data_IF_411241611478
#
_entry.id   IF_411241611478
#
_cell.length_a   1.000
_cell.length_b   1.000
_cell.length_c   1.000
_cell.angle_alpha   90.00
_cell.angle_beta   90.00
_cell.angle_gamma   90.00
#
_symmetry.space_group_name_H-M   'P 1'
#
loop_
_entity.id
_entity.type
_entity.pdbx_description
1 polymer ?
#
# COMPACT_ATOMS: atom_id res chain seq x y z
N UNK A 1 -1.49 -2.70 -22.53
CA UNK A 1 -1.33 -3.53 -21.47
C UNK A 1 -0.69 -3.07 -19.88
N UNK A 2 0.15 -2.76 -19.95
CA UNK A 2 0.89 -2.25 -18.77
C UNK A 2 -0.23 -1.49 -17.77
N UNK A 3 -0.83 -0.21 -18.33
CA UNK A 3 -1.51 0.75 -17.91
C UNK A 3 -2.78 -0.12 -17.36
N UNK A 4 -3.41 -1.00 -17.88
CA UNK A 4 -4.62 -1.57 -17.65
C UNK A 4 -4.50 -2.36 -16.21
N UNK A 5 -3.19 -3.19 -16.29
CA UNK A 5 -3.01 -4.04 -15.25
C UNK A 5 -2.54 -3.59 -14.44
N UNK A 6 -1.30 -2.46 -14.06
CA UNK A 6 -1.38 -1.58 -12.93
C UNK A 6 -2.36 -0.73 -12.21
N UNK A 7 -3.65 -0.62 -13.27
CA UNK A 7 -4.60 0.15 -12.69
C UNK A 7 -5.87 -0.93 -12.16
N UNK A 8 -6.09 -1.76 -12.71
CA UNK A 8 -6.49 -3.33 -11.93
C UNK A 8 -5.51 -3.45 -10.31
N UNK A 9 -4.33 -3.66 -10.45
CA UNK A 9 -3.96 -3.88 -9.45
C UNK A 9 -4.57 -2.97 -8.39
N UNK A 10 -4.00 -1.67 -8.93
CA UNK A 10 -4.03 -0.51 -7.91
C UNK A 10 -6.04 -0.01 -7.14
N UNK A 11 -6.54 -0.44 -8.21
CA UNK A 11 -7.52 -0.44 -7.66
C UNK A 11 -8.17 -1.63 -7.02
N UNK A 12 -7.60 -2.73 -7.18
CA UNK A 12 -8.23 -3.66 -6.09
C UNK A 12 -7.20 -4.06 -4.87
N UNK A 13 -6.05 -3.28 -4.68
CA UNK A 13 -5.22 -2.88 -3.78
C UNK A 13 -5.91 -1.90 -2.77
N UNK A 14 -6.68 -1.10 -3.14
CA UNK A 14 -7.22 -0.26 -2.91
C UNK A 14 -8.80 -0.13 -1.84
N UNK A 15 -9.33 -1.44 -2.74
CA UNK A 15 -10.21 -1.56 -1.78
C UNK A 15 -10.55 -2.85 -0.96
N UNK A 16 -8.83 -3.41 -0.76
CA UNK A 16 -8.31 -4.31 0.50
C UNK A 16 -8.15 -2.92 1.43
N UNK A 17 -7.65 -1.98 1.33
CA UNK A 17 -7.44 -0.97 2.13
C UNK A 17 -8.71 -0.04 2.81
N UNK A 18 -9.57 0.01 1.86
CA UNK A 18 -11.05 0.45 2.71
C UNK A 18 -11.46 -0.56 3.86
N UNK A 19 -11.46 -1.85 3.03
CA UNK A 19 -12.10 -2.97 4.10
C UNK A 19 -10.82 -3.07 5.49
N UNK A 20 -9.70 -2.15 5.46
CA UNK A 20 -9.38 -2.08 6.94
C UNK A 20 -9.13 -1.10 7.09
N UNK A 21 -9.61 -0.26 6.90
CA UNK A 21 -9.88 1.20 6.76
C UNK A 21 -11.72 0.68 8.10
N UNK A 22 -12.64 -0.03 7.17
CA UNK A 22 -13.67 -0.29 8.48
C UNK A 22 -13.47 -1.18 9.82
N UNK A 23 -12.67 -2.69 9.57
CA UNK A 23 -12.24 -3.27 10.33
C UNK A 23 -11.92 -2.62 11.40
N UNK A 24 -10.78 -1.87 11.28
CA UNK A 24 -10.03 -0.52 12.14
C UNK A 24 -11.22 0.32 13.01
N UNK A 25 -12.16 0.26 12.46
CA UNK A 25 -13.67 1.36 12.80
C UNK A 25 -14.51 0.84 13.77
N UNK A 26 -14.48 -0.47 13.41
CA UNK A 26 -15.06 -1.60 14.20
C UNK A 26 -13.85 -1.96 15.46
N UNK A 27 -12.85 -2.29 15.52
CA UNK A 27 -11.80 -2.61 16.38
C UNK A 27 -11.99 -1.47 17.57
N UNK A 28 -12.63 0.06 16.99
CA UNK A 28 -12.21 1.05 17.78
C UNK A 28 -13.24 1.48 18.69
N UNK A 29 -14.14 0.52 18.32
CA UNK A 29 -15.88 0.46 18.67
C UNK A 29 -16.66 1.96 17.58
N UNK A 30 -16.44 2.13 16.98
CA UNK A 30 -16.48 3.09 16.19
C UNK A 30 -17.57 2.84 14.86
N UNK A 31 -18.63 3.39 14.50
CA UNK A 31 -19.45 3.26 12.93
C UNK A 31 -18.73 2.40 12.05
N UNK A 32 -18.80 1.35 11.40
CA UNK A 32 -18.03 0.63 10.09
C UNK A 32 -17.73 1.71 9.27
N UNK A 33 -18.25 2.57 8.87
CA UNK A 33 -17.93 3.84 7.93
C UNK A 33 -17.64 4.83 8.58
N UNK A 34 -17.02 5.18 9.65
CA UNK A 34 -16.33 6.31 10.16
C UNK A 34 -15.56 7.30 9.28
N UNK A 35 -14.75 6.48 9.06
CA UNK A 35 -13.70 6.97 7.80
C UNK A 35 -13.80 7.18 6.43
N UNK A 36 -14.82 6.45 5.75
CA UNK A 36 -15.67 6.68 4.34
C UNK A 36 -15.57 8.13 4.31
N UNK A 37 -15.52 9.09 4.85
CA UNK A 37 -15.64 10.72 4.25
C UNK A 37 -14.06 10.76 4.09
N UNK A 38 -13.16 10.88 5.00
CA UNK A 38 -11.66 10.97 4.50
C UNK A 38 -10.90 10.29 3.58
N UNK A 39 -11.93 9.09 3.04
CA UNK A 39 -10.94 8.76 2.19
C UNK A 39 -11.55 8.84 0.98
N UNK A 40 -12.44 10.08 0.45
CA UNK A 40 -12.72 9.94 -1.09
C UNK A 40 -11.99 10.81 -1.45
N UNK A 41 -11.29 11.44 -1.39
CA UNK A 41 -9.96 12.31 -1.92
C UNK A 41 -8.66 11.91 -1.23
N UNK A 42 -8.73 11.11 -0.63
CA UNK A 42 -7.33 10.87 -0.13
C UNK A 42 -6.01 10.54 -1.49
N UNK A 43 -4.97 10.59 -0.76
CA UNK A 43 -3.83 10.64 -1.80
C UNK A 43 -3.46 8.97 -1.01
N UNK A 44 -3.61 8.21 -2.80
CA UNK A 44 -2.63 7.02 -2.44
C UNK A 44 -1.79 6.74 -3.32
N UNK A 45 -0.28 5.89 -3.22
CA UNK A 45 0.80 5.66 -3.70
C UNK A 45 0.72 4.65 -4.29
N UNK A 46 1.06 3.59 -5.48
CA UNK A 46 1.39 2.35 -5.74
C UNK A 46 3.04 2.54 -6.07
N UNK A 47 3.48 2.12 -5.68
CA UNK A 47 5.43 1.74 -6.23
C UNK A 47 5.51 0.54 -6.64
N UNK A 48 5.98 0.14 -7.49
CA UNK A 48 6.49 -0.57 -8.33
C UNK A 48 7.81 -0.87 -8.27
N UNK A 49 8.51 -1.61 -7.57
CA UNK A 49 10.26 -1.61 -7.19
C UNK A 49 10.49 -2.64 -7.63
N UNK A 50 11.77 -2.40 -8.56
CA UNK A 50 12.70 -3.40 -9.10
C UNK A 50 14.27 -3.80 -7.96
N UNK A 51 14.48 -4.47 -7.26
CA UNK A 51 15.95 -4.73 -6.86
C UNK A 51 16.89 -5.19 -8.11
N UNK A 52 17.36 -4.85 -8.52
CA UNK A 52 18.36 -5.51 -9.69
C UNK A 52 19.54 -6.17 -9.13
N UNK A 53 19.77 -7.48 -9.59
CA UNK A 53 20.74 -8.15 -9.38
C UNK A 53 22.02 -7.53 -9.65
N UNK A 54 22.91 -7.36 -8.82
CA UNK A 54 24.57 -6.99 -8.95
C UNK A 54 25.12 -8.17 -8.41
N UNK A 55 26.25 -8.98 -8.73
CA UNK A 55 27.28 -9.85 -8.32
C UNK A 55 28.56 -9.17 -7.23
N UNK A 56 28.99 -8.06 -7.75
CA UNK A 56 29.57 -7.60 -7.11
C UNK A 56 29.21 -6.66 -6.09
N UNK A 57 27.93 -6.74 -5.38
CA UNK A 57 27.22 -5.79 -4.21
C UNK A 57 27.44 -6.13 -3.08
N UNK A 58 28.46 -5.47 -2.13
CA UNK A 58 28.08 -6.34 -0.92
C UNK A 58 26.65 -6.29 0.12
N UNK A 59 26.06 -7.24 0.77
CA UNK A 59 24.91 -7.63 1.02
C UNK A 59 24.91 -5.74 2.12
N UNK A 60 23.83 -5.04 2.05
CA UNK A 60 23.14 -3.73 2.25
C UNK A 60 21.63 -3.66 1.98
N UNK A 61 21.35 -2.88 2.81
CA UNK A 61 20.19 -2.57 2.64
C UNK A 61 19.74 -1.12 1.48
N UNK A 62 19.03 -1.96 0.75
CA UNK A 62 18.11 -1.00 -0.53
C UNK A 62 17.56 0.37 -0.53
N UNK A 63 16.71 0.27 0.58
CA UNK A 63 16.56 1.51 0.73
C UNK A 63 16.97 1.86 2.88
N UNK A 64 16.82 2.92 2.94
CA UNK A 64 17.31 3.56 4.50
C UNK A 64 15.92 3.25 5.55
N UNK A 65 16.18 2.76 6.69
CA UNK A 65 15.21 2.93 7.48
C UNK A 65 14.83 3.86 7.37
N UNK A 66 13.25 4.14 7.48
CA UNK A 66 12.17 5.01 7.35
C UNK A 66 10.94 4.36 7.78
N UNK A 67 9.93 5.41 8.00
CA UNK A 67 8.48 5.10 8.31
C UNK A 67 7.71 5.76 6.49
N UNK A 68 6.48 4.74 6.28
CA UNK A 68 5.76 5.59 5.19
C UNK A 68 4.85 6.68 5.76
N UNK A 69 4.00 7.95 4.76
CA UNK A 69 3.06 8.74 5.23
C UNK A 69 2.03 8.39 5.52
N UNK A 70 1.61 7.33 5.01
CA UNK A 70 0.64 6.62 4.79
C UNK A 70 -0.19 5.66 5.98
N UNK A 71 -1.32 5.73 5.72
CA UNK A 71 -2.23 4.88 7.47
C UNK A 71 -1.91 3.47 7.20
N UNK A 72 -1.96 3.12 5.80
CA UNK A 72 -1.28 1.62 5.87
C UNK A 72 -0.56 1.71 4.18
N UNK A 73 0.26 0.31 4.69
CA UNK A 73 1.32 -0.07 3.41
C UNK A 73 1.05 -1.30 3.22
N UNK A 74 0.25 -1.79 2.57
CA UNK A 74 0.56 -3.30 1.69
C UNK A 74 1.46 -3.62 0.79
N UNK A 75 2.31 -4.61 1.36
CA UNK A 75 3.22 -4.92 0.68
C UNK A 75 3.27 -6.43 -0.23
N UNK A 76 3.47 -6.45 -1.14
CA UNK A 76 3.69 -7.93 -2.26
C UNK A 76 4.85 -8.34 -2.60
N UNK A 77 5.82 -9.05 -2.18
CA UNK A 77 7.07 -9.63 -2.42
C UNK A 77 6.98 -10.58 -3.37
N UNK A 78 7.62 -10.32 -4.66
CA UNK A 78 7.92 -11.16 -5.51
C UNK A 78 9.34 -11.66 -5.59
N UNK A 79 9.57 -12.79 -4.59
CA UNK A 79 10.71 -12.75 -4.55
C UNK A 79 11.32 -14.19 -6.13
#
# INVERSE_FOLDING_TARGET
QFKTHVQNYYQHIKDIGHQLFHAFALALNLEEDYFDAHLKHAPSQLRLIHYPYNPDASDSAGIGAHTDYECFTLLFPTA
#
